data_IF_841602897571
#
_entry.id   IF_841602897571
#
_cell.length_a   1.000
_cell.length_b   1.000
_cell.length_c   1.000
_cell.angle_alpha   90.00
_cell.angle_beta   90.00
_cell.angle_gamma   90.00
#
_symmetry.space_group_name_H-M   'P 1'
#
loop_
_entity.id
_entity.type
_entity.pdbx_description
1 polymer ?
#
# COMPACT_ATOMS: atom_id res chain seq x y z
N UNK A 1 -14.88 22.73 8.24
CA UNK A 1 -13.64 22.90 7.35
C UNK A 1 -13.64 22.14 6.35
N UNK A 2 -13.17 22.79 4.87
CA UNK A 2 -13.34 22.44 3.98
C UNK A 2 -12.25 21.40 3.69
N UNK A 3 -13.05 19.90 3.81
CA UNK A 3 -12.77 18.37 3.60
C UNK A 3 -11.04 19.05 1.85
N UNK A 4 -9.73 19.27 2.73
CA UNK A 4 -8.79 19.19 2.43
C UNK A 4 -8.56 17.95 1.02
N UNK A 5 -8.72 18.42 0.02
CA UNK A 5 -8.36 17.00 -1.00
C UNK A 5 -6.78 16.54 -1.07
N UNK A 6 -6.47 15.31 -0.85
CA UNK A 6 -5.48 14.56 -0.51
C UNK A 6 -5.16 13.81 -2.25
N UNK A 7 -3.89 13.93 -3.03
CA UNK A 7 -3.48 13.90 -4.20
C UNK A 7 -2.80 12.74 -3.85
N UNK A 8 -3.33 11.30 -4.33
CA UNK A 8 -2.60 10.21 -4.23
C UNK A 8 -1.98 9.94 -5.91
N UNK A 9 -0.63 8.86 -5.39
CA UNK A 9 -0.19 8.12 -6.64
C UNK A 9 -0.41 6.98 -6.57
N UNK A 10 0.22 6.20 -7.40
CA UNK A 10 -0.37 4.33 -7.41
C UNK A 10 0.70 3.88 -8.25
N UNK A 11 2.00 3.10 -7.28
CA UNK A 11 2.77 2.41 -8.03
C UNK A 11 2.98 1.15 -8.36
N UNK A 12 2.19 0.28 -9.60
CA UNK A 12 1.91 -1.10 -9.54
C UNK A 12 0.39 -1.17 -9.94
N UNK A 13 -0.39 -1.22 -11.00
CA UNK A 13 -1.50 -0.75 -11.40
C UNK A 13 -2.08 -2.05 -12.19
N UNK A 14 -0.97 -3.09 -10.68
CA UNK A 14 -1.67 -4.47 -11.05
C UNK A 14 -3.08 -4.99 -10.22
N UNK A 15 -3.07 -6.20 -10.31
CA UNK A 15 -4.34 -7.24 -10.06
C UNK A 15 -4.60 -6.64 -8.48
N UNK A 16 -3.82 -6.32 -7.26
CA UNK A 16 -4.53 -5.96 -6.06
C UNK A 16 -4.55 -4.39 -6.05
N UNK A 17 -3.99 -3.48 -6.81
CA UNK A 17 -4.46 -2.31 -7.23
C UNK A 17 -5.43 -1.57 -7.80
N UNK A 18 -5.85 -2.73 -8.89
CA UNK A 18 -7.21 -2.82 -9.32
C UNK A 18 -8.44 -3.30 -8.58
N UNK A 19 -8.42 -3.89 -8.35
CA UNK A 19 -9.60 -4.89 -7.21
C UNK A 19 -9.51 -4.12 -6.05
N UNK A 20 -8.56 -3.91 -5.32
CA UNK A 20 -8.74 -3.49 -3.72
C UNK A 20 -8.54 -1.82 -3.72
N UNK A 21 -7.52 -1.29 -3.90
CA UNK A 21 -6.94 0.06 -3.88
C UNK A 21 -7.56 1.31 -4.49
N UNK A 22 -7.45 1.18 -5.48
CA UNK A 22 -8.16 2.08 -6.65
C UNK A 22 -9.60 2.41 -6.36
N UNK A 23 -10.74 0.94 -6.32
CA UNK A 23 -11.82 1.30 -6.09
C UNK A 23 -12.31 1.70 -4.52
N UNK A 24 -11.22 1.26 -3.76
CA UNK A 24 -12.10 2.01 -2.57
C UNK A 24 -11.10 3.37 -2.36
N UNK A 25 -10.32 3.59 -2.70
CA UNK A 25 -10.07 5.35 -3.15
C UNK A 25 -11.01 6.22 -3.31
N UNK A 26 -11.01 5.57 -4.69
CA UNK A 26 -12.33 6.52 -5.67
C UNK A 26 -13.66 6.69 -4.49
N UNK A 27 -14.42 6.28 -3.85
CA UNK A 27 -14.67 6.04 -3.08
C UNK A 27 -14.64 7.34 -1.99
N UNK A 28 -13.80 8.09 -1.41
CA UNK A 28 -13.32 8.50 -0.69
C UNK A 28 -13.73 10.55 -1.08
N UNK A 29 -14.68 11.06 -0.50
CA UNK A 29 -14.60 12.52 -1.03
C UNK A 29 -13.81 13.43 -1.05
N UNK A 30 -12.30 12.73 -0.09
CA UNK A 30 -11.57 13.65 -0.42
C UNK A 30 -9.86 13.65 -0.89
N UNK A 31 -10.21 12.51 -1.83
CA UNK A 31 -8.84 11.75 -2.12
C UNK A 31 -8.99 11.99 -3.94
N UNK A 32 -8.34 12.47 -4.64
CA UNK A 32 -7.79 12.41 -6.12
C UNK A 32 -7.23 11.39 -6.53
N UNK A 33 -7.20 10.43 -7.25
CA UNK A 33 -5.76 9.40 -7.92
C UNK A 33 -5.42 10.35 -9.04
N UNK A 34 -4.37 11.15 -8.66
CA UNK A 34 -3.77 12.01 -9.74
C UNK A 34 -2.50 11.65 -10.79
N UNK A 35 -2.12 10.35 -10.33
CA UNK A 35 -0.85 9.63 -10.79
C UNK A 35 -0.65 7.96 -11.12
N UNK A 36 -0.62 7.24 -11.27
CA UNK A 36 -0.64 6.23 -12.30
C UNK A 36 1.15 5.49 -12.73
N UNK A 37 1.68 4.66 -12.44
CA UNK A 37 2.74 4.14 -12.66
C UNK A 37 2.84 2.40 -12.72
N UNK A 38 3.35 2.32 -13.83
CA UNK A 38 3.63 0.58 -14.00
C UNK A 38 4.70 0.26 -14.78
N UNK A 39 5.49 -0.75 -15.06
CA UNK A 39 6.31 -0.67 -15.90
C UNK A 39 6.18 -1.53 -16.95
N UNK A 40 4.37 -2.33 -16.43
CA UNK A 40 3.61 -2.33 -18.33
C UNK A 40 3.01 -0.68 -18.53
N UNK A 41 3.10 0.23 -19.26
CA UNK A 41 3.00 1.81 -19.16
C UNK A 41 0.69 1.21 -19.56
N UNK A 42 0.45 0.26 -20.30
CA UNK A 42 -0.76 0.14 -20.65
C UNK A 42 -1.60 -0.49 -19.61
N UNK A 43 -0.76 -0.88 -17.99
CA UNK A 43 -1.65 -1.18 -17.28
C UNK A 43 -2.11 0.07 -16.61
N UNK A 44 -1.00 1.35 -16.24
CA UNK A 44 -1.47 2.82 -16.28
C UNK A 44 -2.32 3.16 -16.53
N UNK A 45 -2.06 3.46 -17.83
CA UNK A 45 -3.21 3.97 -18.75
C UNK A 45 -4.62 3.75 -18.68
N UNK A 46 -5.22 2.15 -18.29
CA UNK A 46 -6.46 1.77 -18.45
C UNK A 46 -6.40 1.93 -16.85
N UNK A 47 -5.74 2.41 -15.87
CA UNK A 47 -5.50 2.41 -14.02
C UNK A 47 -6.24 4.15 -14.25
N UNK A 48 -5.52 4.96 -15.14
CA UNK A 48 -6.03 6.37 -15.35
C UNK A 48 -7.45 6.37 -16.31
N UNK A 49 -7.80 5.46 -16.99
CA UNK A 49 -8.83 6.12 -17.75
C UNK A 49 -10.29 5.33 -17.05
N UNK A 50 -10.06 4.79 -16.20
CA UNK A 50 -10.97 3.96 -15.23
C UNK A 50 -11.21 4.99 -13.74
N UNK A 51 -10.20 5.20 -13.34
CA UNK A 51 -10.08 6.18 -11.82
C UNK A 51 -9.76 7.26 -11.77
N UNK A 52 -8.59 7.95 -12.29
CA UNK A 52 -7.84 8.52 -12.89
C UNK A 52 -8.89 9.99 -12.57
N UNK A 53 -8.54 11.45 -12.34
CA UNK A 53 -8.98 13.17 -12.45
C UNK A 53 -8.47 12.75 -13.80
N UNK A 54 -9.33 13.36 -14.43
CA UNK A 54 -9.29 13.99 -16.31
C UNK A 54 -7.73 14.88 -16.30
N UNK A 55 -6.63 15.38 -15.51
CA UNK A 55 -5.51 15.61 -15.63
C UNK A 55 -4.17 15.02 -14.83
N UNK A 56 -4.87 13.29 -14.47
CA UNK A 56 -4.04 12.82 -14.33
C UNK A 56 -2.52 12.35 -15.27
N UNK A 57 -1.77 11.88 -14.54
CA UNK A 57 -0.86 11.78 -15.26
C UNK A 57 -0.30 9.88 -15.29
N UNK A 58 0.62 9.79 -16.45
CA UNK A 58 1.43 8.22 -16.12
C UNK A 58 2.52 8.44 -16.54
N UNK A 59 3.14 7.26 -15.55
CA UNK A 59 4.52 7.00 -15.75
C UNK A 59 5.00 5.63 -16.11
N UNK A 60 5.80 5.07 -16.81
CA UNK A 60 6.63 4.08 -16.42
C UNK A 60 7.78 3.78 -15.65
N UNK A 61 8.85 5.16 -15.22
CA UNK A 61 9.36 4.76 -13.75
C UNK A 61 8.43 5.45 -12.85
N UNK A 62 8.81 5.03 -11.58
CA UNK A 62 8.00 5.22 -10.78
C UNK A 62 9.21 6.49 -9.88
N UNK A 63 10.58 6.60 -10.12
CA UNK A 63 10.89 7.95 -9.99
C UNK A 63 10.35 8.78 -10.34
N UNK A 64 10.02 9.18 -11.78
CA UNK A 64 9.41 9.95 -12.45
C UNK A 64 7.92 10.61 -11.71
N UNK A 65 7.12 9.75 -11.41
CA UNK A 65 6.43 10.65 -10.06
C UNK A 65 6.28 10.35 -9.09
N UNK A 66 7.80 10.16 -8.56
CA UNK A 66 8.41 10.31 -7.00
C UNK A 66 8.31 11.98 -7.30
N UNK A 67 9.07 12.41 -8.55
CA UNK A 67 9.52 13.64 -8.81
C UNK A 67 7.68 14.94 -8.63
N UNK A 68 6.84 14.50 -9.45
CA UNK A 68 5.75 15.08 -9.04
C UNK A 68 5.59 15.89 -7.83
N UNK A 69 5.67 17.04 -7.60
CA UNK A 69 5.82 17.88 -6.19
C UNK A 69 3.73 17.60 -5.81
N UNK A 70 3.34 17.62 -6.91
CA UNK A 70 1.65 17.55 -6.68
C UNK A 70 1.07 16.30 -5.85
N UNK A 71 1.94 15.23 -6.01
CA UNK A 71 1.51 14.32 -4.99
C UNK A 71 1.84 14.00 -3.42
N UNK A 72 0.93 13.86 -2.84
CA UNK A 72 1.20 13.68 -1.21
C UNK A 72 1.22 12.01 -1.12
N UNK A 73 0.68 11.26 -1.47
CA UNK A 73 0.74 10.32 -0.74
C UNK A 73 0.62 9.11 -1.78
N UNK A 74 1.58 7.94 -1.75
CA UNK A 74 1.81 7.08 -2.91
C UNK A 74 1.30 5.52 -2.37
N UNK A 75 0.45 4.96 -3.25
CA UNK A 75 0.72 3.50 -2.73
C UNK A 75 1.10 2.56 -3.67
N UNK A 76 2.48 1.85 -2.83
CA UNK A 76 3.29 1.21 -3.63
C UNK A 76 2.48 -0.62 -3.69
N UNK A 77 2.00 -1.11 -4.61
CA UNK A 77 1.55 -2.00 -5.02
C UNK A 77 1.92 -2.78 -6.00
N UNK A 78 3.47 -2.89 -5.76
CA UNK A 78 4.38 -3.88 -6.52
C UNK A 78 4.34 -4.95 -6.41
N UNK A 79 5.80 -5.94 -6.71
CA UNK A 79 5.58 -7.29 -6.35
C UNK A 79 6.88 -7.07 -5.09
N UNK A 80 6.94 -7.91 -4.61
CA UNK A 80 7.30 -7.98 -3.20
C UNK A 80 8.61 -7.55 -2.56
N UNK A 81 9.39 -7.88 -3.97
CA UNK A 81 11.22 -7.75 -3.58
C UNK A 81 11.21 -6.02 -4.00
N UNK A 82 10.40 -5.40 -4.47
CA UNK A 82 10.75 -4.43 -4.72
C UNK A 82 9.81 -2.82 -3.69
N UNK A 83 9.17 -3.96 -2.68
CA UNK A 83 8.02 -2.54 -1.85
C UNK A 83 8.99 -2.17 -1.01
N UNK A 84 10.50 -2.06 -0.65
CA UNK A 84 11.49 -1.91 0.58
C UNK A 84 12.23 -0.64 -0.33
N UNK A 85 12.62 -0.77 -1.74
CA UNK A 85 13.39 0.21 -2.21
C UNK A 85 12.60 1.65 -2.46
N UNK A 86 11.58 1.01 -3.65
CA UNK A 86 10.63 2.45 -3.83
C UNK A 86 9.55 2.96 -2.75
N UNK A 87 9.69 2.27 -1.43
CA UNK A 87 9.09 3.06 -0.49
C UNK A 87 9.85 3.45 0.44
N UNK A 88 11.16 3.62 0.18
CA UNK A 88 12.63 4.30 0.75
C UNK A 88 12.61 5.54 -0.07
N UNK A 89 12.69 5.30 -1.47
CA UNK A 89 12.88 6.37 -1.94
C UNK A 89 11.57 7.08 -2.16
N UNK A 90 10.40 6.90 -1.92
CA UNK A 90 8.92 7.53 -1.64
C UNK A 90 8.79 8.32 -0.77
N UNK A 91 9.56 7.81 0.80
CA UNK A 91 9.47 8.34 1.92
C UNK A 91 10.64 9.51 1.50
N UNK A 92 11.91 9.31 1.23
CA UNK A 92 12.88 10.13 0.67
C UNK A 92 12.55 11.46 0.35
N UNK A 93 11.57 11.41 -1.19
CA UNK A 93 10.68 12.04 -1.68
C UNK A 93 10.35 12.80 -1.23
N UNK A 94 9.89 12.62 0.05
CA UNK A 94 8.60 13.51 1.35
C UNK A 94 7.59 13.34 1.07
N UNK A 95 7.13 11.90 0.39
CA UNK A 95 5.96 11.38 0.19
C UNK A 95 5.04 10.41 1.33
N UNK A 96 4.30 10.70 1.78
CA UNK A 96 3.32 9.71 2.64
C UNK A 96 3.03 8.51 1.97
N UNK A 97 3.63 7.03 2.58
CA UNK A 97 3.33 5.73 1.75
C UNK A 97 2.67 4.72 2.83
N UNK A 98 1.79 3.91 1.41
CA UNK A 98 0.86 3.06 1.69
C UNK A 98 1.53 1.93 1.16
N UNK A 99 2.26 1.10 1.83
CA UNK A 99 2.96 -0.48 0.89
C UNK A 99 2.03 -1.16 1.12
N UNK A 100 2.21 -2.28 -0.08
CA UNK A 100 1.20 -4.06 0.07
C UNK A 100 2.20 -4.76 1.01
N UNK A 101 1.57 -5.26 2.05
CA UNK A 101 1.83 -6.61 2.54
C UNK A 101 2.53 -7.59 1.45
N UNK A 102 3.77 -8.27 1.53
CA UNK A 102 4.60 -7.98 2.98
C UNK A 102 5.59 -6.84 3.07
N UNK A 103 5.79 -5.96 4.37
CA UNK A 103 6.46 -4.80 4.54
C UNK A 103 7.66 -4.92 3.63
N UNK A 104 8.22 -5.98 3.46
CA UNK A 104 9.77 -6.02 2.94
C UNK A 104 10.17 -7.91 2.29
N UNK A 105 10.84 -8.49 1.81
CA UNK A 105 11.68 -9.49 2.07
C UNK A 105 12.34 -10.10 3.13
N UNK A 106 12.65 -9.28 4.18
CA UNK A 106 13.18 -9.74 5.20
C UNK A 106 13.37 -8.53 6.22
N UNK A 107 14.25 -8.59 7.33
CA UNK A 107 14.43 -7.81 8.51
C UNK A 107 15.38 -6.45 8.29
N UNK A 108 16.20 -6.64 7.23
CA UNK A 108 17.18 -5.83 6.57
C UNK A 108 16.73 -5.08 6.00
N UNK A 109 15.77 -5.06 4.55
CA UNK A 109 15.35 -4.22 4.14
C UNK A 109 13.72 -3.73 4.88
N UNK A 110 13.37 -4.12 5.57
CA UNK A 110 11.92 -3.55 6.75
C UNK A 110 12.51 -2.45 7.53
N UNK A 111 14.06 -3.06 8.06
CA UNK A 111 14.81 -1.91 8.16
C UNK A 111 14.66 -0.39 7.96
N UNK A 112 15.32 -0.79 6.48
CA UNK A 112 15.68 0.65 6.05
C UNK A 112 14.32 1.23 5.59
N UNK A 113 13.29 0.72 5.22
CA UNK A 113 12.06 1.22 5.35
C UNK A 113 11.66 2.32 6.60
N UNK A 114 11.86 1.58 7.88
CA UNK A 114 11.64 2.32 9.42
C UNK A 114 12.67 3.53 9.49
N UNK A 115 13.36 3.52 8.98
CA UNK A 115 15.01 3.84 9.22
C UNK A 115 14.49 5.30 8.22
N UNK A 116 14.12 4.86 6.88
CA UNK A 116 13.70 6.22 6.00
C UNK A 116 12.60 7.25 6.03
N UNK A 117 10.93 6.21 7.29
CA UNK A 117 10.55 7.17 7.70
C UNK A 117 10.35 7.80 8.95
N UNK A 118 11.43 7.65 9.79
CA UNK A 118 11.76 8.01 11.22
C UNK A 118 12.84 9.58 10.34
N UNK A 119 13.27 9.61 9.20
CA UNK A 119 14.65 10.14 8.78
C UNK A 119 13.50 11.43 7.46
N UNK A 120 12.57 10.69 7.29
CA UNK A 120 11.95 11.65 6.28
C UNK A 120 10.86 12.08 7.06
N UNK A 121 10.43 11.91 8.49
CA UNK A 121 8.93 12.72 8.80
C UNK A 121 7.56 12.10 8.36
N UNK A 122 7.48 11.58 7.10
CA UNK A 122 6.63 10.84 6.44
C UNK A 122 5.95 10.11 7.70
N UNK A 123 4.59 9.55 6.80
CA UNK A 123 4.20 8.70 7.81
C UNK A 123 3.69 7.71 6.88
N UNK A 124 4.32 5.64 6.89
CA UNK A 124 4.35 4.75 6.62
C UNK A 124 3.33 3.95 7.23
N UNK A 125 2.52 3.18 6.28
CA UNK A 125 1.80 1.96 6.83
C UNK A 125 1.62 1.01 5.74
N UNK A 126 1.24 -0.39 6.46
CA UNK A 126 1.80 -1.40 5.69
C UNK A 126 0.27 -1.82 5.51
N UNK A 127 -0.07 -2.85 4.13
CA UNK A 127 -1.24 -3.27 3.83
C UNK A 127 -1.75 -4.60 4.71
N UNK A 128 -1.43 -4.30 5.78
CA UNK A 128 -2.51 -5.42 6.62
C UNK A 128 -3.63 -5.46 7.23
N UNK A 129 -4.44 -5.27 6.28
CA UNK A 129 -6.13 -5.20 6.05
C UNK A 129 -6.67 -5.98 7.71
N UNK A 130 -5.94 -7.17 7.79
CA UNK A 130 -6.69 -7.79 8.71
C UNK A 130 -6.80 -7.26 10.13
N UNK A 131 -6.30 -6.66 10.26
CA UNK A 131 -5.72 -5.77 11.58
C UNK A 131 -7.27 -4.84 11.67
N UNK A 132 -8.14 -4.17 10.68
CA UNK A 132 -8.18 -2.92 10.34
C UNK A 132 -9.94 -3.85 10.60
N UNK A 133 -10.23 -5.15 10.49
CA UNK A 133 -11.21 -6.26 10.63
C UNK A 133 -12.07 -5.92 12.15
N UNK A 134 -13.82 -5.57 11.56
CA UNK A 134 -14.02 -5.33 13.32
C UNK A 134 -13.93 -6.34 14.13
N UNK A 135 -13.79 -7.69 14.00
CA UNK A 135 -12.99 -8.97 14.68
C UNK A 135 -12.12 -8.72 15.22
N UNK A 136 -11.13 -8.32 14.47
CA UNK A 136 -9.46 -8.08 15.43
C UNK A 136 -9.73 -7.05 15.94
N UNK A 137 -10.29 -6.02 15.66
CA UNK A 137 -10.52 -4.75 16.92
C UNK A 137 -11.23 -5.00 17.81
N UNK A 138 -12.44 -5.84 17.61
CA UNK A 138 -13.05 -6.50 18.98
C UNK A 138 -11.87 -7.03 20.12
N UNK A 139 -11.25 -8.24 19.39
CA UNK A 139 -10.39 -9.18 20.16
C UNK A 139 -9.35 -8.65 20.50
N UNK A 140 -8.70 -7.26 19.91
CA UNK A 140 -7.53 -6.67 20.61
C UNK A 140 -8.45 -5.72 21.75
N UNK A 141 -9.52 -5.19 21.92
CA UNK A 141 -10.12 -4.61 22.76
C UNK A 141 -10.03 -5.78 24.11
N UNK A 142 -11.22 -6.35 24.01
CA UNK A 142 -10.94 -7.37 24.91
C UNK A 142 -9.55 -8.18 25.60
N UNK A 143 -8.89 -7.90 24.68
CA UNK A 143 -7.51 -8.26 25.28
C UNK A 143 -6.84 -7.51 26.45
N UNK A 144 -7.19 -5.60 25.56
CA UNK A 144 -6.13 -4.96 26.41
C UNK A 144 -6.82 -4.43 27.86
N UNK A 145 -8.30 -4.93 27.50
CA UNK A 145 -9.10 -4.81 28.97
C UNK A 145 -9.00 -5.67 30.21
N UNK A 146 -8.21 -6.68 30.01
CA UNK A 146 -7.65 -7.78 30.68
C UNK A 146 -9.10 -9.13 30.49
N UNK A 147 -9.77 -9.04 29.83
CA UNK A 147 -11.25 -10.34 29.53
C UNK A 147 -10.51 -11.60 29.47
N UNK A 148 -9.50 -11.61 28.84
CA UNK A 148 -8.81 -13.15 28.45
C UNK A 148 -7.59 -13.29 29.97
N UNK A 149 -7.61 -13.05 30.67
CA UNK A 149 -6.55 -12.82 31.41
C UNK A 149 -5.10 -12.58 30.93
N UNK A 150 -4.03 -13.47 31.73
CA UNK A 150 -2.61 -13.45 31.03
C UNK A 150 -2.97 -14.42 29.56
N UNK A 151 -2.67 -13.93 29.02
CA UNK A 151 -2.99 -14.66 27.22
C UNK A 151 -1.21 -15.34 27.09
N UNK A 152 -1.07 -16.81 27.50
CA UNK A 152 -0.01 -17.46 27.47
C UNK A 152 0.16 -18.56 25.64
N UNK A 153 -1.29 -18.40 25.17
CA UNK A 153 -1.41 -19.19 24.39
C UNK A 153 -1.81 -18.55 23.04
N UNK A 154 -2.12 -18.75 21.58
CA UNK A 154 -2.74 -18.48 20.94
C UNK A 154 -2.66 -18.57 19.39
N UNK A 155 -3.95 -19.74 18.95
CA UNK A 155 -3.74 -20.09 17.53
C UNK A 155 -4.64 -19.66 17.01
N UNK A 156 -3.17 -19.31 16.06
CA UNK A 156 -4.52 -18.49 14.75
C UNK A 156 -4.01 -19.99 13.69
N UNK A 157 -5.10 -20.15 12.48
CA UNK A 157 -5.55 -20.86 11.59
C UNK A 157 -5.97 -20.30 10.53
N UNK A 158 -5.62 -20.38 9.71
CA UNK A 158 -5.73 -20.16 8.20
C UNK A 158 -5.75 -21.30 7.13
N UNK A 159 -6.53 -22.16 6.42
CA UNK A 159 -6.69 -23.13 5.82
C UNK A 159 -7.40 -22.38 4.62
N UNK A 160 -6.57 -22.92 3.43
CA UNK A 160 -6.79 -23.40 1.81
C UNK A 160 -7.08 -24.13 1.48
N UNK A 161 -8.13 -24.47 1.09
CA UNK A 161 -8.46 -25.70 0.46
C UNK A 161 -7.52 -25.65 -1.39
N UNK A 162 -7.33 -24.98 -1.88
CA UNK A 162 -5.73 -24.94 -2.83
C UNK A 162 -5.05 -24.26 -1.97
N UNK A 163 -3.86 -25.14 -2.06
CA UNK A 163 -2.42 -24.51 -1.60
C UNK A 163 -1.53 -23.76 -2.21
N UNK A 164 -1.58 -23.39 -3.44
CA UNK A 164 -0.47 -23.08 -3.98
C UNK A 164 -1.45 -21.27 -4.63
N UNK A 165 -0.73 -20.46 -5.13
CA UNK A 165 -1.41 -19.53 -5.39
C UNK A 165 -0.63 -19.61 -6.77
N UNK A 166 -1.75 -19.43 -8.15
CA UNK A 166 -1.21 -19.45 -9.55
C UNK A 166 -1.22 -18.09 -10.15
N UNK A 167 -1.68 -16.88 -9.75
CA UNK A 167 -1.44 -15.72 -9.94
C UNK A 167 -0.42 -14.85 -9.42
N UNK A 168 0.16 -13.65 -10.30
CA UNK A 168 0.70 -13.16 -10.26
C UNK A 168 2.33 -13.27 -10.20
N UNK A 169 3.22 -12.82 -9.97
CA UNK A 169 4.80 -13.12 -9.73
C UNK A 169 5.67 -14.53 -8.81
N UNK A 170 4.19 -15.26 -8.24
CA UNK A 170 4.71 -16.07 -7.16
C UNK A 170 5.59 -16.80 -7.48
N UNK A 171 5.36 -17.55 -8.56
CA UNK A 171 6.44 -18.84 -9.34
C UNK A 171 7.35 -18.26 -10.02
N UNK A 172 7.75 -17.27 -10.03
CA UNK A 172 9.12 -16.54 -10.83
C UNK A 172 9.89 -16.13 -10.29
N UNK A 173 9.50 -15.85 -8.83
CA UNK A 173 10.56 -15.00 -7.83
C UNK A 173 11.44 -16.46 -7.23
#
# INVERSE_FOLDING_TARGET
>A
MANRIVKVGIIGCGGIANGKHMPSLSKLPNVELVAFCDIVIERAEAAKAKYGTPDAKVYENYKDLLADETIEVVHVCTPNRSHSFITVDALDAGKHVMCEKPMAINSVEAKKMLDAQKRSGKKLTIGYQSRQSMGAQYLKQEAMDGTFGDIYYAKATALRRRAVPTWGVFLNE
#
